data_IF_652926038284
#
_entry.id   IF_652926038284
#
_cell.length_a   1.000
_cell.length_b   1.000
_cell.length_c   1.000
_cell.angle_alpha   90.00
_cell.angle_beta   90.00
_cell.angle_gamma   90.00
#
_symmetry.space_group_name_H-M   'P 1'
#
loop_
_entity.id
_entity.type
_entity.pdbx_description
1 polymer ?
2 non-polymer ?
3 non-polymer ?
#
# COMPACT_ATOMS: atom_id res chain seq x y z
N UNK A 7 -22.89 12.28 6.43
CA UNK A 7 -23.29 11.80 5.08
C UNK A 7 -22.44 10.60 4.64
N UNK A 8 -23.08 9.43 4.60
CA UNK A 8 -22.41 8.15 4.32
C UNK A 8 -21.82 8.07 2.92
N UNK A 9 -20.51 8.29 2.82
CA UNK A 9 -19.82 8.33 1.54
C UNK A 9 -18.33 7.97 1.64
N UNK A 10 -17.56 8.32 0.60
CA UNK A 10 -16.11 8.13 0.57
C UNK A 10 -15.41 9.32 1.26
N UNK A 11 -14.54 9.00 2.21
CA UNK A 11 -13.82 10.01 2.98
C UNK A 11 -12.43 10.31 2.44
N UNK A 12 -11.93 11.49 2.80
CA UNK A 12 -10.58 11.92 2.46
C UNK A 12 -9.89 12.59 3.64
N UNK A 13 -8.57 12.40 3.75
CA UNK A 13 -7.76 13.18 4.69
C UNK A 13 -6.60 13.85 3.97
N UNK A 14 -6.37 15.10 4.35
CA UNK A 14 -5.24 15.88 3.89
C UNK A 14 -4.87 16.84 5.01
N UNK A 15 -3.63 17.34 4.97
CA UNK A 15 -3.20 18.39 5.89
C UNK A 15 -1.96 19.04 5.30
N UNK A 16 -1.97 20.36 5.23
CA UNK A 16 -0.86 21.11 4.64
C UNK A 16 0.40 21.05 5.51
N UNK A 17 0.22 20.78 6.80
CA UNK A 17 1.33 20.64 7.74
C UNK A 17 2.31 19.53 7.34
N UNK A 18 1.82 18.54 6.60
CA UNK A 18 2.65 17.48 6.09
C UNK A 18 3.63 17.97 5.02
N UNK A 19 3.29 19.09 4.38
CA UNK A 19 4.16 19.71 3.37
C UNK A 19 5.46 20.22 3.98
N UNK A 20 5.43 20.49 5.29
CA UNK A 20 6.60 21.03 6.01
C UNK A 20 7.78 20.05 6.12
N UNK A 21 7.50 18.74 6.09
CA UNK A 21 8.52 17.69 6.07
C UNK A 21 9.30 17.74 4.75
N UNK A 22 10.36 18.54 4.74
CA UNK A 22 11.21 18.72 3.57
C UNK A 22 12.66 18.78 4.00
N UNK A 23 13.56 18.43 3.09
CA UNK A 23 15.00 18.48 3.39
C UNK A 23 15.45 19.90 3.66
N UNK A 24 16.41 20.04 4.58
CA UNK A 24 16.90 21.35 5.02
C UNK A 24 17.53 22.17 3.88
N UNK A 25 17.88 21.51 2.79
CA UNK A 25 18.26 22.21 1.56
C UNK A 25 17.00 22.53 0.76
N UNK A 29 13.80 17.88 -4.97
CA UNK A 29 15.13 18.23 -5.47
C UNK A 29 15.85 16.99 -6.02
N UNK A 30 16.69 16.37 -5.18
CA UNK A 30 17.27 15.05 -5.47
C UNK A 30 16.59 14.00 -4.57
N UNK A 31 15.36 14.32 -4.17
CA UNK A 31 14.57 13.49 -3.27
C UNK A 31 13.24 13.13 -3.91
N UNK A 32 13.04 11.85 -4.27
CA UNK A 32 11.80 11.39 -4.90
C UNK A 32 10.58 11.63 -4.03
N UNK A 33 10.77 11.55 -2.71
CA UNK A 33 9.71 11.76 -1.74
C UNK A 33 9.77 13.20 -1.23
N UNK A 34 8.93 14.05 -1.81
CA UNK A 34 8.91 15.47 -1.47
C UNK A 34 7.49 15.99 -1.22
N UNK A 35 7.38 17.26 -0.85
CA UNK A 35 6.10 17.88 -0.53
C UNK A 35 5.09 17.85 -1.69
N UNK A 36 5.55 18.25 -2.87
CA UNK A 36 4.69 18.37 -4.06
C UNK A 36 3.96 17.11 -4.51
N UNK A 37 4.23 16.00 -3.82
CA UNK A 37 3.55 14.74 -4.08
C UNK A 37 2.09 14.80 -3.64
N UNK A 38 1.86 15.09 -2.36
CA UNK A 38 0.51 15.16 -1.82
C UNK A 38 -0.24 16.39 -2.32
N UNK A 39 0.51 17.47 -2.56
CA UNK A 39 -0.04 18.74 -3.03
C UNK A 39 -0.70 18.58 -4.40
N UNK A 40 0.07 18.11 -5.37
CA UNK A 40 -0.41 17.92 -6.73
C UNK A 40 -1.56 16.90 -6.82
N UNK A 41 -1.55 15.91 -5.92
CA UNK A 41 -2.66 14.97 -5.79
C UNK A 41 -3.91 15.69 -5.28
N UNK A 42 -3.72 16.61 -4.34
CA UNK A 42 -4.84 17.36 -3.76
C UNK A 42 -5.44 18.35 -4.76
N UNK A 43 -4.58 18.97 -5.57
CA UNK A 43 -5.03 19.87 -6.63
C UNK A 43 -5.81 19.11 -7.70
N UNK A 44 -5.33 17.92 -8.03
CA UNK A 44 -5.99 17.06 -9.02
C UNK A 44 -7.39 16.67 -8.58
N UNK A 45 -7.53 16.32 -7.30
CA UNK A 45 -8.83 15.92 -6.76
C UNK A 45 -9.87 17.04 -6.85
N UNK A 46 -9.41 18.27 -6.63
CA UNK A 46 -10.27 19.45 -6.69
C UNK A 46 -10.58 19.86 -8.13
N UNK A 47 -9.56 19.80 -8.99
CA UNK A 47 -9.72 20.10 -10.43
C UNK A 47 -10.74 19.18 -11.09
N UNK A 48 -10.69 17.88 -10.75
CA UNK A 48 -11.67 16.92 -11.26
C UNK A 48 -13.01 17.02 -10.50
N UNK A 49 -12.99 17.65 -9.33
CA UNK A 49 -14.19 17.92 -8.55
C UNK A 49 -14.52 16.88 -7.47
N UNK A 50 -13.70 15.83 -7.40
CA UNK A 50 -13.94 14.70 -6.49
C UNK A 50 -13.78 15.05 -5.00
N UNK A 51 -13.00 16.09 -4.71
CA UNK A 51 -12.88 16.62 -3.35
C UNK A 51 -14.21 17.23 -2.93
N UNK A 52 -14.89 17.86 -3.90
CA UNK A 52 -16.21 18.44 -3.67
C UNK A 52 -17.33 17.42 -3.57
N UNK A 53 -17.04 16.18 -3.93
CA UNK A 53 -18.01 15.09 -3.85
C UNK A 53 -17.76 14.21 -2.63
N UNK A 54 -16.56 14.32 -2.06
CA UNK A 54 -16.17 13.53 -0.90
C UNK A 54 -16.28 14.33 0.39
N UNK A 55 -16.43 13.60 1.50
CA UNK A 55 -16.46 14.22 2.82
C UNK A 55 -15.03 14.33 3.35
N UNK A 56 -14.62 15.55 3.68
CA UNK A 56 -13.28 15.79 4.23
C UNK A 56 -13.24 15.70 5.75
N UNK A 57 -12.16 15.13 6.27
CA UNK A 57 -12.00 14.95 7.70
C UNK A 57 -10.69 15.55 8.17
N UNK A 58 -10.76 16.39 9.20
CA UNK A 58 -9.56 16.90 9.86
C UNK A 58 -8.83 15.79 10.61
N UNK A 59 -7.51 15.80 10.49
CA UNK A 59 -6.65 14.81 11.14
C UNK A 59 -5.99 15.33 12.40
N UNK A 60 -5.21 14.46 13.04
CA UNK A 60 -4.51 14.78 14.28
C UNK A 60 -3.13 14.14 14.29
N UNK A 61 -2.23 14.64 15.14
CA UNK A 61 -0.99 13.94 15.42
C UNK A 61 -1.32 12.67 16.20
N UNK A 62 -0.61 11.59 15.89
CA UNK A 62 -0.78 10.34 16.62
C UNK A 62 -0.08 10.43 17.96
N UNK A 63 -0.76 10.04 19.02
CA UNK A 63 -0.15 10.00 20.35
C UNK A 63 0.97 8.97 20.35
N UNK A 64 1.98 9.21 21.17
CA UNK A 64 3.12 8.30 21.28
C UNK A 64 2.71 6.86 21.60
N UNK A 65 1.69 6.68 22.43
CA UNK A 65 1.25 5.33 22.81
C UNK A 65 0.61 4.57 21.65
N UNK A 66 -0.08 5.30 20.77
CA UNK A 66 -0.63 4.73 19.55
C UNK A 66 0.48 4.18 18.67
N UNK A 67 1.55 4.97 18.50
CA UNK A 67 2.70 4.56 17.70
C UNK A 67 3.42 3.36 18.30
N UNK A 68 3.35 3.22 19.62
CA UNK A 68 4.06 2.16 20.33
C UNK A 68 3.40 0.79 20.21
N UNK A 69 2.31 0.72 19.45
CA UNK A 69 1.66 -0.56 19.13
C UNK A 69 2.43 -1.30 18.05
N UNK A 70 3.20 -0.56 17.23
CA UNK A 70 4.01 -1.14 16.16
C UNK A 70 5.50 -0.97 16.43
N UNK A 71 5.88 0.16 17.02
CA UNK A 71 7.29 0.51 17.19
C UNK A 71 7.75 0.49 18.64
N UNK A 72 9.06 0.36 18.81
CA UNK A 72 9.68 0.36 20.14
C UNK A 72 9.58 1.73 20.79
N UNK A 73 9.59 1.74 22.13
CA UNK A 73 9.51 2.96 22.92
C UNK A 73 10.60 3.96 22.48
N UNK A 74 11.85 3.49 22.44
CA UNK A 74 13.00 4.31 22.04
C UNK A 74 12.84 4.93 20.65
N UNK A 75 12.32 4.14 19.71
CA UNK A 75 12.08 4.60 18.34
C UNK A 75 11.06 5.72 18.31
N UNK A 76 9.98 5.55 19.08
CA UNK A 76 8.88 6.50 19.14
C UNK A 76 9.36 7.84 19.71
N UNK A 77 10.16 7.77 20.76
CA UNK A 77 10.78 8.96 21.36
C UNK A 77 11.70 9.66 20.38
N UNK A 78 12.52 8.88 19.68
CA UNK A 78 13.56 9.43 18.81
C UNK A 78 13.00 10.23 17.64
N UNK A 79 11.99 9.69 16.97
CA UNK A 79 11.46 10.33 15.76
C UNK A 79 10.05 10.87 15.96
N UNK A 80 9.57 10.91 17.20
CA UNK A 80 8.25 11.42 17.52
C UNK A 80 8.22 12.69 18.33
N UNK A 81 9.21 12.87 19.19
CA UNK A 81 9.22 14.00 20.13
C UNK A 81 10.19 15.09 19.70
N UNK A 82 9.79 16.34 19.96
CA UNK A 82 10.70 17.50 19.86
C UNK A 82 10.87 18.18 21.23
N UNK A 83 12.01 17.92 21.89
CA UNK A 83 12.23 18.23 23.30
C UNK A 83 12.77 19.64 23.57
N UNK A 84 13.55 19.77 24.66
CA UNK A 84 14.22 21.02 25.10
C UNK A 84 13.30 22.24 25.16
N UNK A 100 22.81 13.46 16.53
CA UNK A 100 23.12 12.25 17.30
C UNK A 100 23.16 11.00 16.40
N UNK A 101 21.99 10.44 16.11
CA UNK A 101 21.83 9.32 15.18
C UNK A 101 21.73 9.85 13.74
N UNK A 102 21.96 11.15 13.60
CA UNK A 102 21.75 11.83 12.34
C UNK A 102 23.00 11.87 11.47
N UNK A 103 22.79 12.13 10.19
CA UNK A 103 23.80 11.94 9.17
C UNK A 103 23.82 13.15 8.25
N UNK A 104 24.95 13.39 7.58
CA UNK A 104 25.00 14.40 6.55
C UNK A 104 24.84 13.77 5.16
N UNK A 105 23.90 14.31 4.39
CA UNK A 105 23.57 13.81 3.05
C UNK A 105 24.54 14.34 1.98
N UNK A 106 24.52 13.72 0.78
CA UNK A 106 25.34 14.23 -0.32
C UNK A 106 24.77 15.54 -0.91
N UNK A 107 23.63 15.99 -0.39
CA UNK A 107 23.01 17.23 -0.84
C UNK A 107 23.20 18.36 0.18
N UNK A 108 23.80 18.03 1.32
CA UNK A 108 24.05 19.01 2.38
C UNK A 108 23.08 18.91 3.54
N UNK A 109 21.93 18.27 3.32
CA UNK A 109 20.89 18.16 4.35
C UNK A 109 21.15 17.12 5.42
N UNK A 110 20.27 17.10 6.42
CA UNK A 110 20.32 16.14 7.50
C UNK A 110 19.45 14.94 7.16
N UNK A 111 19.93 13.74 7.48
CA UNK A 111 19.16 12.51 7.29
C UNK A 111 19.42 11.49 8.37
N UNK A 112 18.74 10.34 8.28
CA UNK A 112 18.95 9.23 9.20
C UNK A 112 19.49 8.03 8.42
N UNK A 113 19.68 8.26 7.12
CA UNK A 113 19.96 7.25 6.13
C UNK A 113 20.66 8.01 5.01
N UNK A 114 21.11 7.30 3.98
CA UNK A 114 21.57 7.96 2.75
C UNK A 114 20.39 8.30 1.84
N UNK A 115 19.22 7.72 2.13
CA UNK A 115 18.00 7.89 1.36
C UNK A 115 16.99 8.83 2.00
N UNK A 116 16.77 8.63 3.30
CA UNK A 116 15.64 9.21 4.01
C UNK A 116 16.05 10.44 4.82
N UNK A 117 15.46 11.59 4.48
CA UNK A 117 15.78 12.88 5.10
C UNK A 117 15.35 12.95 6.56
N UNK A 118 15.72 14.03 7.22
CA UNK A 118 15.16 14.39 8.52
C UNK A 118 15.22 15.89 8.75
N UNK A 119 14.08 16.44 9.11
CA UNK A 119 13.98 17.84 9.46
C UNK A 119 13.80 17.96 10.96
N UNK A 120 14.87 18.33 11.66
CA UNK A 120 14.88 18.44 13.12
C UNK A 120 13.75 19.30 13.65
N UNK A 121 13.17 20.13 12.77
CA UNK A 121 12.10 21.05 13.15
C UNK A 121 10.71 20.52 12.79
N UNK A 122 10.54 19.98 11.59
CA UNK A 122 9.20 19.70 11.08
C UNK A 122 8.87 18.24 10.76
N UNK A 123 9.74 17.30 11.14
CA UNK A 123 9.56 15.90 10.74
C UNK A 123 8.75 15.08 11.74
N UNK A 124 9.14 15.12 13.01
CA UNK A 124 8.43 14.37 14.05
C UNK A 124 6.92 14.61 13.95
N UNK A 125 6.54 15.89 13.84
CA UNK A 125 5.14 16.28 13.72
C UNK A 125 4.47 15.73 12.48
N UNK A 126 5.09 15.98 11.32
CA UNK A 126 4.55 15.56 10.03
C UNK A 126 4.36 14.04 9.92
N UNK A 127 5.27 13.28 10.54
CA UNK A 127 5.21 11.83 10.52
C UNK A 127 4.09 11.32 11.43
N UNK A 128 3.93 11.98 12.57
CA UNK A 128 2.86 11.62 13.51
C UNK A 128 1.49 12.03 12.99
N UNK A 129 1.47 13.08 12.17
CA UNK A 129 0.25 13.54 11.51
C UNK A 129 -0.19 12.56 10.44
N UNK A 130 0.77 12.14 9.59
CA UNK A 130 0.55 11.11 8.59
C UNK A 130 -0.10 9.86 9.19
N UNK A 131 0.32 9.48 10.39
CA UNK A 131 -0.24 8.32 11.09
C UNK A 131 -1.64 8.63 11.60
N UNK A 132 -1.77 9.75 12.33
CA UNK A 132 -3.05 10.17 12.92
C UNK A 132 -4.18 10.30 11.93
N UNK A 133 -3.91 10.90 10.78
CA UNK A 133 -4.84 10.99 9.66
C UNK A 133 -5.35 9.62 9.20
N UNK A 134 -4.45 8.65 9.11
CA UNK A 134 -4.78 7.30 8.69
C UNK A 134 -5.23 6.47 9.90
N UNK A 135 -5.79 7.13 10.89
CA UNK A 135 -6.44 6.46 12.01
C UNK A 135 -7.83 7.04 12.14
N UNK A 136 -7.96 8.31 11.78
CA UNK A 136 -9.24 8.97 11.71
C UNK A 136 -10.06 8.34 10.59
N UNK A 137 -9.56 8.48 9.35
CA UNK A 137 -10.20 7.88 8.18
C UNK A 137 -10.54 6.43 8.45
N UNK A 138 -9.58 5.70 9.00
CA UNK A 138 -9.76 4.27 9.25
C UNK A 138 -10.90 4.00 10.22
N UNK A 139 -10.86 4.65 11.39
CA UNK A 139 -11.88 4.42 12.39
C UNK A 139 -13.26 4.88 11.95
N UNK A 140 -13.31 5.97 11.18
CA UNK A 140 -14.56 6.50 10.65
C UNK A 140 -15.22 5.56 9.65
N UNK A 141 -14.42 4.89 8.82
CA UNK A 141 -14.94 3.91 7.89
C UNK A 141 -15.37 2.66 8.64
N UNK A 142 -14.47 2.11 9.44
CA UNK A 142 -14.70 0.85 10.17
C UNK A 142 -15.81 0.95 11.21
N UNK A 143 -16.15 2.17 11.62
CA UNK A 143 -17.15 2.40 12.67
C UNK A 143 -18.56 2.53 12.08
N UNK A 144 -18.62 2.91 10.80
CA UNK A 144 -19.90 3.05 10.11
C UNK A 144 -20.20 4.47 9.69
N UNK A 145 -19.41 5.43 10.17
CA UNK A 145 -19.63 6.84 9.84
C UNK A 145 -19.36 7.13 8.37
N UNK A 146 -18.56 6.26 7.72
CA UNK A 146 -18.25 6.38 6.30
C UNK A 146 -18.24 5.04 5.55
N UNK A 147 -18.39 5.12 4.23
CA UNK A 147 -18.41 3.93 3.37
C UNK A 147 -17.01 3.37 3.20
N UNK A 148 -16.12 4.20 2.67
CA UNK A 148 -14.71 3.87 2.45
C UNK A 148 -13.89 5.15 2.28
N UNK A 149 -12.57 5.04 2.15
CA UNK A 149 -11.74 6.24 2.07
C UNK A 149 -10.34 6.17 1.48
N UNK A 150 -9.84 7.32 1.05
CA UNK A 150 -8.49 7.46 0.53
C UNK A 150 -7.75 8.54 1.32
N UNK A 151 -6.63 8.18 1.92
CA UNK A 151 -5.81 9.11 2.70
C UNK A 151 -4.63 9.66 1.88
N UNK A 152 -4.72 10.94 1.52
CA UNK A 152 -3.61 11.64 0.90
C UNK A 152 -2.63 12.01 2.01
N UNK A 153 -1.51 11.29 2.08
CA UNK A 153 -0.69 11.25 3.30
C UNK A 153 0.79 11.03 3.02
N UNK A 154 1.63 11.81 3.70
CA UNK A 154 3.09 11.65 3.68
C UNK A 154 3.69 12.04 5.04
N UNK A 155 4.84 11.43 5.42
CA UNK A 155 5.64 10.45 4.67
C UNK A 155 4.97 9.07 4.67
N UNK A 156 5.34 8.19 3.71
CA UNK A 156 4.85 6.81 3.71
C UNK A 156 5.23 6.08 4.99
N UNK A 157 4.79 4.83 5.14
CA UNK A 157 4.97 4.13 6.39
C UNK A 157 5.41 2.67 6.37
N UNK A 158 5.05 1.95 5.32
CA UNK A 158 5.20 0.49 5.27
C UNK A 158 6.62 -0.09 5.31
N UNK A 159 7.63 0.77 5.17
CA UNK A 159 9.03 0.33 5.28
C UNK A 159 9.59 0.47 6.70
N UNK A 160 8.90 1.24 7.54
CA UNK A 160 9.35 1.46 8.91
C UNK A 160 9.16 0.21 9.75
N UNK A 161 10.24 -0.23 10.36
CA UNK A 161 10.22 -1.41 11.21
C UNK A 161 10.08 -1.05 12.68
N UNK A 162 10.03 -2.09 13.52
CA UNK A 162 10.09 -1.98 14.97
C UNK A 162 10.93 -0.79 15.43
N UNK A 163 12.20 -0.76 15.00
CA UNK A 163 13.17 0.17 15.54
C UNK A 163 13.99 0.82 14.44
N UNK A 164 13.57 0.64 13.20
CA UNK A 164 14.36 1.09 12.06
C UNK A 164 13.54 1.89 11.07
N UNK A 165 13.90 3.17 10.88
CA UNK A 165 13.37 3.94 9.76
C UNK A 165 14.13 3.59 8.49
N UNK A 166 13.45 3.64 7.35
CA UNK A 166 14.05 3.36 6.05
C UNK A 166 13.07 3.61 4.91
N UNK A 167 13.58 3.69 3.69
CA UNK A 167 12.76 3.90 2.50
C UNK A 167 11.77 5.04 2.62
N UNK A 168 12.22 6.15 3.21
CA UNK A 168 11.41 7.36 3.43
C UNK A 168 10.33 7.22 4.51
N UNK A 169 10.29 6.08 5.18
CA UNK A 169 9.26 5.79 6.18
C UNK A 169 9.79 5.89 7.61
N UNK A 170 8.96 6.39 8.52
CA UNK A 170 9.35 6.56 9.93
C UNK A 170 8.43 5.80 10.87
N UNK A 171 7.14 5.84 10.56
CA UNK A 171 6.14 5.11 11.33
C UNK A 171 5.14 4.46 10.39
N UNK A 172 4.91 3.16 10.57
CA UNK A 172 3.97 2.42 9.73
C UNK A 172 2.51 2.74 10.06
N UNK A 173 1.99 3.79 9.42
CA UNK A 173 0.62 4.29 9.64
C UNK A 173 -0.44 3.20 9.50
N UNK A 174 -0.35 2.44 8.40
CA UNK A 174 -1.27 1.34 8.13
C UNK A 174 -1.19 0.24 9.20
N UNK A 175 0.01 -0.11 9.64
CA UNK A 175 0.15 -1.13 10.68
C UNK A 175 -0.37 -0.62 12.02
N UNK A 176 -0.32 0.69 12.24
CA UNK A 176 -0.80 1.27 13.49
C UNK A 176 -2.33 1.28 13.52
N UNK A 177 -2.95 1.73 12.43
CA UNK A 177 -4.40 1.67 12.29
C UNK A 177 -4.92 0.25 12.54
N UNK A 178 -4.27 -0.72 11.91
CA UNK A 178 -4.61 -2.14 12.07
C UNK A 178 -4.57 -2.57 13.53
N UNK A 179 -3.43 -2.35 14.19
CA UNK A 179 -3.24 -2.68 15.59
C UNK A 179 -4.27 -2.03 16.51
N UNK A 180 -4.69 -0.81 16.17
CA UNK A 180 -5.68 -0.08 16.95
C UNK A 180 -7.11 -0.59 16.73
N UNK A 181 -7.41 -1.01 15.50
CA UNK A 181 -8.69 -1.66 15.19
C UNK A 181 -8.83 -2.94 16.00
N UNK A 182 -7.70 -3.62 16.19
CA UNK A 182 -7.66 -4.80 17.03
C UNK A 182 -7.99 -4.45 18.47
N UNK A 183 -7.38 -3.38 18.97
CA UNK A 183 -7.45 -3.05 20.40
C UNK A 183 -8.64 -2.18 20.82
N UNK A 184 -9.02 -1.21 20.00
CA UNK A 184 -10.16 -0.34 20.32
C UNK A 184 -11.48 -0.98 19.91
N UNK A 185 -11.82 -0.85 18.62
CA UNK A 185 -13.06 -1.40 18.06
C UNK A 185 -13.13 -2.93 18.08
N UNK A 186 -12.02 -3.57 18.39
CA UNK A 186 -11.94 -5.04 18.56
C UNK A 186 -12.38 -5.86 17.32
N UNK A 187 -11.96 -5.40 16.14
CA UNK A 187 -12.28 -6.08 14.87
C UNK A 187 -11.52 -7.38 14.75
N UNK A 188 -12.22 -8.43 14.33
CA UNK A 188 -11.71 -9.81 14.45
C UNK A 188 -10.76 -10.24 13.32
N UNK A 189 -11.13 -9.94 12.08
CA UNK A 189 -10.29 -10.26 10.93
C UNK A 189 -10.01 -9.01 10.07
N UNK A 190 -8.72 -8.69 9.94
CA UNK A 190 -8.28 -7.53 9.15
C UNK A 190 -7.39 -8.01 7.99
N UNK A 191 -7.53 -7.36 6.85
CA UNK A 191 -6.73 -7.72 5.67
C UNK A 191 -6.00 -6.51 5.11
N UNK A 192 -4.68 -6.63 5.01
CA UNK A 192 -3.85 -5.60 4.43
C UNK A 192 -3.34 -6.03 3.06
N UNK A 193 -3.81 -5.33 2.04
CA UNK A 193 -3.30 -5.47 0.68
C UNK A 193 -2.31 -4.33 0.47
N UNK A 194 -1.11 -4.69 0.04
CA UNK A 194 -0.05 -3.72 -0.18
C UNK A 194 0.36 -3.80 -1.64
N UNK A 195 0.08 -2.75 -2.41
CA UNK A 195 0.39 -2.77 -3.84
C UNK A 195 1.36 -1.70 -4.33
N UNK A 196 2.12 -1.14 -3.39
CA UNK A 196 3.31 -0.33 -3.69
C UNK A 196 4.27 -1.28 -4.39
N UNK A 197 5.07 -0.77 -5.32
CA UNK A 197 5.98 -1.65 -6.08
C UNK A 197 7.05 -2.36 -5.23
N UNK A 198 7.33 -1.78 -4.06
CA UNK A 198 8.27 -2.34 -3.10
C UNK A 198 7.55 -3.19 -2.06
N UNK A 199 8.28 -4.14 -1.44
CA UNK A 199 7.74 -4.94 -0.37
C UNK A 199 7.58 -4.13 0.91
N UNK A 200 6.45 -4.31 1.60
CA UNK A 200 6.23 -3.68 2.90
C UNK A 200 6.82 -4.54 4.00
N UNK A 201 8.14 -4.48 4.15
CA UNK A 201 8.85 -5.24 5.18
C UNK A 201 8.36 -4.89 6.59
N UNK A 202 8.04 -3.62 6.80
CA UNK A 202 7.52 -3.16 8.08
C UNK A 202 6.21 -3.85 8.43
N UNK A 203 5.24 -3.73 7.52
CA UNK A 203 3.89 -4.27 7.72
C UNK A 203 3.86 -5.79 7.89
N UNK A 204 4.79 -6.48 7.22
CA UNK A 204 4.91 -7.93 7.37
C UNK A 204 5.39 -8.30 8.78
N UNK A 205 6.53 -7.75 9.17
CA UNK A 205 7.12 -7.94 10.50
C UNK A 205 6.10 -7.63 11.62
N UNK A 206 5.28 -6.62 11.40
CA UNK A 206 4.30 -6.17 12.40
C UNK A 206 3.28 -7.25 12.75
N UNK A 207 3.00 -8.13 11.80
CA UNK A 207 1.98 -9.16 11.98
C UNK A 207 2.46 -10.58 11.62
N UNK A 208 3.76 -10.75 11.45
CA UNK A 208 4.31 -12.01 10.93
C UNK A 208 3.95 -13.26 11.74
N UNK A 209 3.29 -13.07 12.88
CA UNK A 209 2.86 -14.18 13.72
C UNK A 209 1.37 -14.09 14.09
N UNK A 210 0.67 -13.13 13.51
CA UNK A 210 -0.73 -12.87 13.82
C UNK A 210 -1.67 -13.45 12.75
N UNK A 211 -2.47 -14.46 13.11
CA UNK A 211 -3.48 -15.05 12.23
C UNK A 211 -4.71 -14.18 12.00
N UNK A 212 -4.97 -13.21 12.88
CA UNK A 212 -6.19 -12.39 12.77
C UNK A 212 -6.09 -11.33 11.68
N UNK A 213 -4.87 -11.12 11.18
CA UNK A 213 -4.65 -10.16 10.11
C UNK A 213 -3.83 -10.78 8.99
N UNK A 214 -4.39 -10.73 7.79
CA UNK A 214 -3.76 -11.27 6.61
C UNK A 214 -3.04 -10.15 5.86
N UNK A 215 -1.72 -10.28 5.75
CA UNK A 215 -0.95 -9.35 4.94
C UNK A 215 -0.54 -10.01 3.64
N UNK A 216 -1.00 -9.43 2.53
CA UNK A 216 -0.53 -9.88 1.23
C UNK A 216 0.03 -8.74 0.39
N UNK A 217 1.21 -9.00 -0.18
CA UNK A 217 1.97 -7.99 -0.90
C UNK A 217 2.19 -8.35 -2.37
N UNK A 218 2.16 -7.34 -3.23
CA UNK A 218 2.49 -7.51 -4.63
C UNK A 218 3.66 -6.58 -4.95
N UNK A 219 4.86 -7.15 -5.05
CA UNK A 219 6.08 -6.36 -5.19
C UNK A 219 7.04 -6.90 -6.22
N UNK A 220 7.80 -6.00 -6.83
CA UNK A 220 8.96 -6.36 -7.63
C UNK A 220 9.99 -6.99 -6.69
N UNK A 221 10.29 -8.26 -6.92
CA UNK A 221 11.14 -9.01 -6.03
C UNK A 221 12.51 -9.32 -6.63
N UNK A 222 12.49 -9.98 -7.79
CA UNK A 222 13.71 -10.32 -8.55
C UNK A 222 14.74 -11.07 -7.70
N UNK A 223 14.31 -12.18 -7.11
CA UNK A 223 15.15 -13.05 -6.26
C UNK A 223 15.85 -12.31 -5.10
N UNK A 224 15.24 -11.22 -4.64
CA UNK A 224 15.76 -10.44 -3.52
C UNK A 224 16.79 -9.40 -3.91
N UNK A 225 16.83 -9.05 -5.20
CA UNK A 225 17.78 -8.04 -5.69
C UNK A 225 17.15 -6.67 -5.91
N UNK A 226 16.06 -6.40 -5.19
CA UNK A 226 15.36 -5.12 -5.29
C UNK A 226 14.97 -4.65 -3.89
N UNK A 227 14.90 -3.33 -3.69
CA UNK A 227 14.57 -2.76 -2.38
C UNK A 227 13.20 -3.21 -1.86
N UNK A 228 13.12 -3.53 -0.55
CA UNK A 228 14.19 -3.53 0.46
C UNK A 228 14.94 -4.86 0.60
N UNK A 229 14.70 -5.79 -0.32
CA UNK A 229 15.43 -7.06 -0.35
C UNK A 229 14.74 -8.20 0.38
N UNK A 230 13.54 -7.93 0.88
CA UNK A 230 12.75 -8.93 1.57
C UNK A 230 11.49 -9.25 0.77
N UNK A 231 10.76 -10.27 1.21
CA UNK A 231 9.46 -10.59 0.62
C UNK A 231 9.45 -11.82 -0.28
N UNK A 232 10.21 -12.83 0.11
CA UNK A 232 10.20 -14.13 -0.56
C UNK A 232 8.82 -14.77 -0.46
N UNK A 233 8.40 -15.47 -1.53
CA UNK A 233 7.14 -16.24 -1.43
C UNK A 233 7.25 -17.30 -0.33
N UNK A 234 8.46 -17.81 -0.15
CA UNK A 234 8.85 -18.69 0.94
C UNK A 234 8.32 -18.22 2.31
N UNK A 235 8.43 -16.91 2.57
CA UNK A 235 7.99 -16.29 3.82
C UNK A 235 6.46 -16.33 3.97
N UNK A 236 5.97 -17.20 4.85
CA UNK A 236 4.52 -17.42 5.00
C UNK A 236 3.94 -17.04 6.36
N UNK A 237 4.78 -17.01 7.38
CA UNK A 237 4.37 -16.72 8.76
C UNK A 237 5.04 -17.64 9.77
N UNK A 238 4.79 -17.39 11.05
CA UNK A 238 5.22 -18.27 12.13
C UNK A 238 4.07 -18.50 13.11
N UNK A 239 4.19 -19.54 13.93
CA UNK A 239 3.19 -19.86 14.96
C UNK A 239 1.77 -19.86 14.44
N UNK A 240 0.84 -19.24 15.20
CA UNK A 240 -0.57 -19.21 14.83
C UNK A 240 -0.83 -18.45 13.53
N UNK A 241 0.12 -17.61 13.14
CA UNK A 241 -0.02 -16.78 11.94
C UNK A 241 0.48 -17.41 10.65
N UNK A 242 1.12 -18.57 10.75
CA UNK A 242 1.67 -19.29 9.58
C UNK A 242 0.60 -19.46 8.49
N UNK A 243 0.96 -19.09 7.26
CA UNK A 243 0.04 -19.15 6.14
C UNK A 243 -0.91 -17.96 6.05
N UNK A 244 -0.68 -16.94 6.87
CA UNK A 244 -1.49 -15.72 6.79
C UNK A 244 -0.68 -14.50 6.28
N UNK A 245 0.47 -14.81 5.69
CA UNK A 245 1.31 -13.82 5.01
C UNK A 245 1.55 -14.27 3.58
N UNK A 246 0.97 -13.54 2.62
CA UNK A 246 1.10 -13.88 1.22
C UNK A 246 1.99 -12.87 0.49
N UNK A 247 3.12 -13.37 -0.02
CA UNK A 247 4.03 -12.55 -0.81
C UNK A 247 3.94 -12.85 -2.31
N UNK A 248 3.08 -12.12 -3.01
CA UNK A 248 3.03 -12.18 -4.47
C UNK A 248 4.30 -11.50 -4.99
N UNK A 249 5.36 -12.30 -5.05
CA UNK A 249 6.68 -11.79 -5.37
C UNK A 249 6.99 -11.99 -6.84
N UNK A 250 7.23 -10.87 -7.52
CA UNK A 250 7.52 -10.87 -8.95
C UNK A 250 9.01 -10.94 -9.25
N UNK A 251 9.46 -12.12 -9.68
CA UNK A 251 10.83 -12.34 -10.10
C UNK A 251 10.88 -12.31 -11.62
N UNK A 252 12.02 -11.91 -12.18
CA UNK A 252 12.24 -12.00 -13.63
C UNK A 252 12.93 -10.81 -14.28
N UNK A 253 13.15 -9.75 -13.52
CA UNK A 253 13.71 -8.53 -14.08
C UNK A 253 12.65 -7.79 -14.87
N UNK A 254 13.06 -7.02 -15.87
CA UNK A 254 12.13 -6.18 -16.61
C UNK A 254 11.99 -6.57 -18.10
N UNK A 255 12.09 -7.87 -18.38
CA UNK A 255 11.97 -8.38 -19.74
C UNK A 255 10.88 -9.46 -19.88
N UNK A 256 9.64 -9.04 -20.21
CA UNK A 256 9.17 -7.65 -20.28
C UNK A 256 8.73 -7.16 -18.91
N UNK A 257 8.61 -5.81 -18.72
CA UNK A 257 8.16 -5.32 -17.42
C UNK A 257 6.74 -5.81 -17.10
N UNK A 258 6.39 -5.80 -15.82
CA UNK A 258 5.04 -6.13 -15.38
C UNK A 258 4.10 -4.96 -15.66
N UNK A 259 2.94 -5.26 -16.23
CA UNK A 259 1.95 -4.25 -16.56
C UNK A 259 0.57 -4.59 -16.03
N UNK A 260 -0.43 -3.80 -16.46
CA UNK A 260 -1.82 -4.02 -16.07
C UNK A 260 -2.21 -5.49 -16.20
N UNK A 261 -1.95 -6.06 -17.37
CA UNK A 261 -2.30 -7.44 -17.66
C UNK A 261 -1.74 -8.40 -16.63
N UNK A 262 -0.55 -8.10 -16.11
CA UNK A 262 0.15 -8.98 -15.19
C UNK A 262 -0.38 -8.90 -13.76
N UNK A 263 -0.88 -7.72 -13.37
CA UNK A 263 -1.42 -7.51 -12.04
C UNK A 263 -2.86 -8.01 -11.90
N UNK A 264 -3.71 -7.65 -12.86
CA UNK A 264 -5.08 -8.17 -12.96
C UNK A 264 -5.10 -9.69 -12.91
N UNK A 265 -4.11 -10.30 -13.55
CA UNK A 265 -3.95 -11.75 -13.56
C UNK A 265 -3.50 -12.27 -12.20
N UNK A 266 -2.80 -11.44 -11.44
CA UNK A 266 -2.31 -11.81 -10.12
C UNK A 266 -3.42 -11.70 -9.09
N UNK A 267 -4.27 -10.68 -9.24
CA UNK A 267 -5.43 -10.50 -8.38
C UNK A 267 -6.41 -11.64 -8.54
N UNK A 268 -6.63 -12.05 -9.79
CA UNK A 268 -7.57 -13.12 -10.13
C UNK A 268 -7.13 -14.49 -9.64
N UNK A 269 -5.81 -14.72 -9.56
CA UNK A 269 -5.28 -16.04 -9.25
C UNK A 269 -4.79 -16.18 -7.80
N UNK A 270 -4.30 -15.08 -7.23
CA UNK A 270 -3.72 -15.12 -5.88
C UNK A 270 -4.56 -14.34 -4.86
N UNK A 271 -4.71 -13.03 -5.09
CA UNK A 271 -5.33 -12.15 -4.11
C UNK A 271 -6.77 -12.51 -3.78
N UNK A 272 -7.68 -12.28 -4.72
CA UNK A 272 -9.12 -12.52 -4.52
C UNK A 272 -9.49 -13.90 -3.94
N UNK A 273 -8.98 -15.00 -4.54
CA UNK A 273 -9.21 -16.33 -3.97
C UNK A 273 -8.85 -16.44 -2.48
N UNK A 274 -7.65 -15.99 -2.12
CA UNK A 274 -7.17 -16.08 -0.73
C UNK A 274 -7.95 -15.12 0.19
N UNK A 275 -8.10 -13.87 -0.25
CA UNK A 275 -8.79 -12.85 0.52
C UNK A 275 -10.25 -13.23 0.81
N UNK A 276 -10.93 -13.75 -0.20
CA UNK A 276 -12.34 -14.15 -0.06
C UNK A 276 -12.49 -15.29 0.92
N UNK A 277 -11.60 -16.28 0.84
CA UNK A 277 -11.63 -17.42 1.77
C UNK A 277 -11.37 -16.97 3.21
N UNK A 278 -10.52 -15.95 3.36
CA UNK A 278 -10.20 -15.37 4.66
C UNK A 278 -11.40 -14.60 5.21
N UNK A 279 -12.18 -14.01 4.30
CA UNK A 279 -13.37 -13.19 4.61
C UNK A 279 -13.15 -12.23 5.79
N UNK A 280 -12.48 -11.10 5.52
CA UNK A 280 -12.17 -10.10 6.55
C UNK A 280 -13.29 -9.06 6.70
N UNK A 281 -13.25 -8.29 7.78
CA UNK A 281 -14.26 -7.26 8.05
C UNK A 281 -13.79 -5.88 7.64
N UNK A 282 -12.47 -5.68 7.68
CA UNK A 282 -11.85 -4.43 7.24
C UNK A 282 -10.72 -4.71 6.26
N UNK A 283 -10.66 -3.94 5.18
CA UNK A 283 -9.58 -4.03 4.20
C UNK A 283 -8.77 -2.74 4.23
N UNK A 284 -7.47 -2.87 4.51
CA UNK A 284 -6.55 -1.72 4.51
C UNK A 284 -5.60 -1.86 3.33
N UNK A 285 -5.33 -0.76 2.64
CA UNK A 285 -4.44 -0.81 1.48
C UNK A 285 -3.30 0.20 1.51
N UNK A 286 -2.08 -0.32 1.63
CA UNK A 286 -0.86 0.44 1.38
C UNK A 286 -0.79 0.69 -0.12
N UNK A 287 -1.41 1.77 -0.57
CA UNK A 287 -1.50 2.06 -1.99
C UNK A 287 -0.41 3.00 -2.45
N UNK A 288 0.74 2.42 -2.76
CA UNK A 288 1.82 3.15 -3.39
C UNK A 288 1.70 3.02 -4.90
N UNK A 289 1.90 4.14 -5.60
CA UNK A 289 1.83 4.13 -7.05
C UNK A 289 3.20 4.19 -7.72
N UNK A 290 4.15 3.40 -7.21
CA UNK A 290 5.49 3.32 -7.81
C UNK A 290 5.43 2.44 -9.06
N UNK A 291 4.43 1.57 -9.12
CA UNK A 291 4.30 0.58 -10.18
C UNK A 291 3.92 1.18 -11.54
N UNK A 292 3.30 2.36 -11.53
CA UNK A 292 2.81 2.97 -12.78
C UNK A 292 3.90 3.40 -13.77
N UNK A 293 3.44 3.85 -14.94
CA UNK A 293 4.30 4.31 -16.04
C UNK A 293 5.13 5.53 -15.64
N UNK A 294 6.28 5.70 -16.29
CA UNK A 294 7.10 6.91 -16.14
C UNK A 294 8.00 6.93 -14.93
N UNK A 295 8.21 5.77 -14.31
CA UNK A 295 9.10 5.67 -13.16
C UNK A 295 10.44 5.09 -13.58
N UNK A 296 11.53 5.84 -13.33
CA UNK A 296 12.89 5.35 -13.54
C UNK A 296 13.06 3.93 -13.00
N UNK A 297 13.78 3.10 -13.74
CA UNK A 297 13.88 1.67 -13.43
C UNK A 297 14.44 1.28 -12.06
N UNK A 298 15.24 2.15 -11.40
CA UNK A 298 15.56 1.90 -9.99
C UNK A 298 14.39 2.08 -9.02
N UNK A 299 13.50 3.04 -9.28
CA UNK A 299 12.35 3.33 -8.41
C UNK A 299 11.17 2.37 -8.61
N UNK A 300 11.06 1.80 -9.80
CA UNK A 300 9.98 0.87 -10.13
C UNK A 300 10.23 0.08 -11.40
N UNK A 301 10.13 0.77 -12.54
CA UNK A 301 10.34 0.17 -13.85
C UNK A 301 9.23 -0.77 -14.29
N UNK A 302 8.05 -0.60 -13.72
CA UNK A 302 6.88 -1.39 -14.10
C UNK A 302 5.94 -0.56 -14.96
N UNK A 303 5.13 -1.24 -15.77
CA UNK A 303 4.33 -0.58 -16.81
C UNK A 303 2.85 -0.37 -16.50
N UNK A 304 2.49 -0.46 -15.22
CA UNK A 304 1.10 -0.25 -14.78
C UNK A 304 0.58 1.12 -15.24
N UNK A 305 -0.69 1.15 -15.61
CA UNK A 305 -1.35 2.40 -15.97
C UNK A 305 -2.14 2.86 -14.77
N UNK A 306 -2.37 4.17 -14.69
CA UNK A 306 -3.12 4.75 -13.59
C UNK A 306 -4.57 4.24 -13.61
N UNK A 307 -5.16 4.25 -14.81
CA UNK A 307 -6.53 3.79 -15.02
C UNK A 307 -6.77 2.42 -14.41
N UNK A 308 -5.72 1.59 -14.38
CA UNK A 308 -5.81 0.21 -13.92
C UNK A 308 -6.08 0.07 -12.43
N UNK A 309 -5.50 0.96 -11.62
CA UNK A 309 -5.64 0.88 -10.17
C UNK A 309 -7.11 0.94 -9.73
N UNK A 310 -7.96 1.54 -10.56
CA UNK A 310 -9.39 1.53 -10.35
C UNK A 310 -9.94 0.11 -10.20
N UNK A 311 -9.65 -0.74 -11.17
CA UNK A 311 -10.15 -2.12 -11.18
C UNK A 311 -9.70 -2.91 -9.97
N UNK A 312 -8.45 -2.67 -9.56
CA UNK A 312 -7.88 -3.31 -8.37
C UNK A 312 -8.56 -2.80 -7.10
N UNK A 313 -8.83 -1.50 -7.07
CA UNK A 313 -9.58 -0.87 -5.99
C UNK A 313 -11.00 -1.45 -5.96
N UNK A 314 -11.62 -1.50 -7.14
CA UNK A 314 -12.98 -2.03 -7.29
C UNK A 314 -13.09 -3.49 -6.84
N UNK A 315 -12.13 -4.31 -7.22
CA UNK A 315 -12.12 -5.72 -6.84
C UNK A 315 -12.05 -5.95 -5.34
N UNK A 316 -11.45 -4.99 -4.62
CA UNK A 316 -11.34 -5.08 -3.18
C UNK A 316 -12.58 -4.55 -2.47
N UNK A 317 -13.29 -3.62 -3.12
CA UNK A 317 -14.56 -3.11 -2.60
C UNK A 317 -15.61 -4.21 -2.45
N UNK A 318 -15.41 -5.30 -3.18
CA UNK A 318 -16.24 -6.49 -3.06
C UNK A 318 -16.02 -7.21 -1.74
N UNK A 319 -14.85 -7.02 -1.14
CA UNK A 319 -14.54 -7.66 0.15
C UNK A 319 -15.02 -6.84 1.35
N UNK A 320 -15.24 -7.53 2.46
CA UNK A 320 -15.57 -6.93 3.76
C UNK A 320 -16.82 -6.03 3.80
N UNK A 321 -17.60 -6.02 2.72
CA UNK A 321 -18.78 -5.17 2.63
C UNK A 321 -18.45 -3.81 2.06
N UNK A 322 -17.18 -3.58 1.76
CA UNK A 322 -16.73 -2.30 1.23
C UNK A 322 -16.08 -1.43 2.28
N UNK A 323 -15.80 -2.04 3.44
CA UNK A 323 -15.07 -1.39 4.52
C UNK A 323 -13.59 -1.40 4.17
N UNK A 324 -13.18 -0.38 3.41
CA UNK A 324 -11.85 -0.31 2.84
C UNK A 324 -11.30 1.12 2.88
N UNK A 325 -10.03 1.24 3.26
CA UNK A 325 -9.31 2.53 3.13
C UNK A 325 -7.97 2.35 2.44
N UNK A 326 -7.61 3.34 1.64
CA UNK A 326 -6.32 3.35 0.96
C UNK A 326 -5.47 4.46 1.56
N UNK A 327 -4.25 4.11 1.93
CA UNK A 327 -3.26 5.07 2.39
C UNK A 327 -2.21 5.25 1.31
N UNK A 328 -1.86 6.50 1.03
CA UNK A 328 -0.79 6.82 0.10
C UNK A 328 0.54 6.36 0.70
N UNK A 329 1.29 5.56 -0.06
CA UNK A 329 2.66 5.21 0.32
C UNK A 329 3.63 5.83 -0.68
N UNK A 330 4.15 5.01 -1.59
CA UNK A 330 5.09 5.45 -2.62
C UNK A 330 4.39 5.98 -3.86
N UNK A 331 5.16 6.18 -4.93
CA UNK A 331 4.68 6.84 -6.14
C UNK A 331 5.29 8.22 -6.21
N UNK A 332 6.11 8.45 -7.23
CA UNK A 332 7.01 9.60 -7.20
C UNK A 332 6.86 10.58 -8.37
N UNK A 333 6.59 10.05 -9.57
CA UNK A 333 6.28 10.90 -10.74
C UNK A 333 4.96 11.61 -10.48
N UNK A 334 4.99 12.94 -10.56
CA UNK A 334 3.84 13.78 -10.22
C UNK A 334 2.60 13.46 -11.06
N UNK A 335 2.78 13.31 -12.36
CA UNK A 335 1.70 12.99 -13.29
C UNK A 335 1.06 11.65 -12.94
N UNK A 336 1.89 10.68 -12.60
CA UNK A 336 1.44 9.31 -12.33
C UNK A 336 0.56 9.16 -11.09
N UNK A 337 0.98 9.75 -9.97
CA UNK A 337 0.25 9.59 -8.70
C UNK A 337 -1.09 10.30 -8.66
N UNK A 338 -1.20 11.41 -9.40
CA UNK A 338 -2.44 12.16 -9.51
C UNK A 338 -3.48 11.33 -10.26
N UNK A 339 -3.05 10.79 -11.41
CA UNK A 339 -3.88 9.92 -12.23
C UNK A 339 -4.44 8.76 -11.44
N UNK A 340 -3.56 8.02 -10.77
CA UNK A 340 -3.95 6.83 -10.02
C UNK A 340 -4.75 7.17 -8.77
N UNK A 341 -4.59 8.39 -8.27
CA UNK A 341 -5.39 8.87 -7.16
C UNK A 341 -6.82 9.11 -7.61
N UNK A 342 -6.99 9.96 -8.61
CA UNK A 342 -8.33 10.26 -9.15
C UNK A 342 -9.03 9.00 -9.65
N UNK A 343 -8.28 8.06 -10.22
CA UNK A 343 -8.82 6.77 -10.62
C UNK A 343 -9.29 5.98 -9.41
N UNK A 344 -8.47 5.97 -8.35
CA UNK A 344 -8.78 5.21 -7.14
C UNK A 344 -9.94 5.80 -6.36
N UNK A 345 -10.02 7.12 -6.33
CA UNK A 345 -11.09 7.81 -5.62
C UNK A 345 -12.42 7.63 -6.36
N UNK A 346 -12.39 7.79 -7.69
CA UNK A 346 -13.56 7.53 -8.55
C UNK A 346 -14.12 6.12 -8.34
N UNK A 347 -13.22 5.14 -8.26
CA UNK A 347 -13.61 3.77 -7.95
C UNK A 347 -14.28 3.68 -6.58
N UNK A 348 -13.71 4.36 -5.59
CA UNK A 348 -14.22 4.33 -4.21
C UNK A 348 -15.59 4.97 -4.06
N UNK A 349 -15.88 5.94 -4.92
CA UNK A 349 -17.18 6.63 -4.93
C UNK A 349 -18.28 5.75 -5.50
N UNK A 350 -17.95 5.02 -6.56
CA UNK A 350 -18.93 4.21 -7.28
C UNK A 350 -19.17 4.77 -8.67
N UNK A 351 -18.24 5.60 -9.15
CA UNK A 351 -18.28 6.09 -10.51
C UNK A 351 -18.03 4.96 -11.50
N UNK A 352 -18.74 5.00 -12.62
CA UNK A 352 -18.55 4.05 -13.69
C UNK A 352 -17.15 4.23 -14.27
N UNK A 353 -16.31 3.21 -14.10
CA UNK A 353 -14.92 3.26 -14.52
C UNK A 353 -14.78 3.15 -16.04
N UNK A 354 -13.78 3.83 -16.59
CA UNK A 354 -13.42 3.69 -18.01
C UNK A 354 -13.02 2.26 -18.32
N UNK A 355 -13.45 1.74 -19.50
CA UNK A 355 -13.07 0.38 -19.87
C UNK A 355 -11.58 0.27 -20.17
N UNK A 356 -10.93 -0.73 -19.58
CA UNK A 356 -9.53 -1.02 -19.87
C UNK A 356 -9.38 -1.47 -21.30
N UNK A 357 -8.43 -0.84 -22.05
CA UNK A 357 -8.19 -1.13 -23.46
C UNK A 357 -8.32 -2.61 -23.82
N UNK A 358 -8.95 -2.87 -24.96
CA UNK A 358 -9.12 -4.22 -25.49
C UNK A 358 -7.76 -4.93 -25.61
N UNK A 359 -6.76 -4.15 -26.01
CA UNK A 359 -5.35 -4.57 -26.01
C UNK A 359 -4.96 -5.26 -24.69
N UNK A 360 -5.29 -4.60 -23.57
CA UNK A 360 -4.92 -5.05 -22.22
C UNK A 360 -5.65 -6.33 -21.79
N UNK A 361 -6.97 -6.33 -21.99
CA UNK A 361 -7.83 -7.45 -21.57
C UNK A 361 -7.50 -8.73 -22.35
N UNK A 362 -7.09 -8.55 -23.61
CA UNK A 362 -6.76 -9.67 -24.48
C UNK A 362 -5.33 -10.15 -24.28
N UNK A 363 -4.45 -9.23 -23.89
CA UNK A 363 -3.03 -9.52 -23.65
C UNK A 363 -2.82 -10.60 -22.57
N UNK A 364 -2.04 -11.60 -22.91
CA UNK A 364 -1.67 -12.68 -22.00
C UNK A 364 -0.49 -12.21 -21.11
N UNK A 365 -0.42 -12.69 -19.85
CA UNK A 365 0.71 -12.33 -18.98
C UNK A 365 2.01 -13.04 -19.36
N UNK A 366 3.14 -12.35 -19.18
CA UNK A 366 4.44 -12.90 -19.57
C UNK A 366 4.92 -14.08 -18.71
N UNK A 367 5.82 -14.88 -19.26
CA UNK A 367 6.27 -16.13 -18.64
C UNK A 367 6.87 -15.93 -17.25
N UNK A 368 7.43 -14.73 -17.02
CA UNK A 368 8.00 -14.41 -15.72
C UNK A 368 6.94 -14.21 -14.64
N UNK A 369 5.86 -13.53 -15.01
CA UNK A 369 4.72 -13.34 -14.12
C UNK A 369 4.09 -14.67 -13.77
N UNK A 370 4.00 -15.56 -14.75
CA UNK A 370 3.39 -16.86 -14.57
C UNK A 370 4.22 -17.75 -13.65
N UNK A 371 5.54 -17.74 -13.82
CA UNK A 371 6.46 -18.48 -12.92
C UNK A 371 6.29 -18.04 -11.48
N UNK A 372 6.17 -16.73 -11.30
CA UNK A 372 6.01 -16.11 -9.99
C UNK A 372 4.72 -16.56 -9.32
N UNK A 373 3.60 -16.36 -10.01
CA UNK A 373 2.28 -16.73 -9.50
C UNK A 373 2.22 -18.20 -9.12
N UNK A 374 2.77 -19.04 -9.98
CA UNK A 374 2.76 -20.49 -9.77
C UNK A 374 3.57 -20.93 -8.57
N UNK A 375 4.67 -20.24 -8.29
CA UNK A 375 5.50 -20.53 -7.12
C UNK A 375 4.76 -20.20 -5.83
N UNK A 376 4.03 -19.08 -5.85
CA UNK A 376 3.22 -18.62 -4.72
C UNK A 376 2.07 -19.59 -4.45
N UNK A 377 1.30 -19.90 -5.48
CA UNK A 377 0.20 -20.84 -5.39
C UNK A 377 0.66 -22.23 -4.93
N UNK A 378 1.91 -22.57 -5.24
CA UNK A 378 2.49 -23.84 -4.85
C UNK A 378 2.68 -23.91 -3.34
N UNK A 379 3.23 -22.84 -2.78
CA UNK A 379 3.51 -22.77 -1.36
C UNK A 379 2.24 -22.61 -0.53
N UNK A 380 1.32 -21.78 -1.02
CA UNK A 380 0.14 -21.41 -0.24
C UNK A 380 -1.08 -22.32 -0.41
N UNK A 381 -0.93 -23.34 -1.24
CA UNK A 381 -1.98 -24.36 -1.39
C UNK A 381 -2.06 -25.22 -0.13
N UNK A 382 -0.93 -25.32 0.57
CA UNK A 382 -0.83 -26.01 1.85
C UNK A 382 -1.67 -25.32 2.93
N UNK A 383 -2.07 -24.07 2.67
CA UNK A 383 -2.72 -23.23 3.68
C UNK A 383 -4.10 -22.72 3.28
N UNK A 384 -4.50 -22.95 2.02
CA UNK A 384 -5.81 -22.48 1.55
C UNK A 384 -6.54 -23.53 0.72
N UNK A 385 -7.87 -23.53 0.84
CA UNK A 385 -8.71 -24.57 0.24
C UNK A 385 -8.82 -24.48 -1.27
N UNK A 386 -9.16 -23.29 -1.78
CA UNK A 386 -9.39 -23.12 -3.22
C UNK A 386 -8.11 -23.25 -4.06
N UNK A 387 -6.96 -23.11 -3.41
CA UNK A 387 -5.67 -23.34 -4.07
C UNK A 387 -5.34 -24.82 -4.20
N UNK A 388 -6.21 -25.68 -3.68
CA UNK A 388 -6.07 -27.13 -3.84
C UNK A 388 -7.06 -27.68 -4.87
N UNK A 389 -8.04 -26.86 -5.25
CA UNK A 389 -9.10 -27.26 -6.17
C UNK A 389 -8.63 -27.48 -7.62
N UNK A 390 -8.02 -26.44 -8.20
CA UNK A 390 -7.69 -26.41 -9.62
C UNK A 390 -6.20 -26.66 -9.88
N UNK A 391 -5.85 -26.91 -11.14
CA UNK A 391 -4.47 -26.80 -11.61
C UNK A 391 -4.29 -25.38 -12.16
N UNK A 392 -3.03 -24.93 -12.25
CA UNK A 392 -2.72 -23.55 -12.61
C UNK A 392 -3.40 -23.11 -13.92
N UNK A 393 -4.24 -22.09 -13.80
CA UNK A 393 -4.84 -21.44 -14.96
C UNK A 393 -4.32 -20.01 -15.02
N UNK A 394 -3.15 -19.81 -14.42
CA UNK A 394 -2.51 -18.50 -14.34
C UNK A 394 -2.12 -17.96 -15.71
N UNK A 395 -1.86 -18.87 -16.65
CA UNK A 395 -1.41 -18.52 -17.99
C UNK A 395 -2.38 -17.69 -18.82
N UNK A 396 -3.68 -17.83 -18.56
CA UNK A 396 -4.72 -17.21 -19.39
C UNK A 396 -4.74 -15.69 -19.28
N UNK A 397 -5.32 -15.02 -20.27
CA UNK A 397 -5.62 -13.59 -20.16
C UNK A 397 -7.02 -13.43 -19.56
N UNK A 398 -7.47 -12.20 -19.40
CA UNK A 398 -8.79 -11.93 -18.80
C UNK A 398 -9.95 -12.51 -19.61
N UNK A 399 -10.06 -12.10 -20.87
CA UNK A 399 -11.13 -12.58 -21.75
C UNK A 399 -11.05 -14.09 -21.94
N UNK A 400 -9.83 -14.62 -21.95
CA UNK A 400 -9.61 -16.07 -22.08
C UNK A 400 -9.94 -16.82 -20.79
N UNK A 401 -10.04 -16.11 -19.67
CA UNK A 401 -10.44 -16.70 -18.39
C UNK A 401 -11.93 -16.54 -18.16
N UNK A 402 -12.46 -15.40 -18.62
CA UNK A 402 -13.89 -15.12 -18.58
C UNK A 402 -14.65 -16.15 -19.41
N UNK A 403 -14.12 -16.47 -20.59
CA UNK A 403 -14.75 -17.43 -21.51
C UNK A 403 -14.63 -18.88 -21.02
N UNK A 404 -13.49 -19.21 -20.43
CA UNK A 404 -13.23 -20.58 -19.96
C UNK A 404 -14.04 -20.98 -18.72
N UNK A 405 -14.54 -20.00 -17.97
CA UNK A 405 -15.39 -20.29 -16.81
C UNK A 405 -16.89 -20.35 -17.15
N UNK A 406 -17.27 -19.66 -18.23
CA UNK A 406 -18.67 -19.66 -18.72
C UNK A 406 -19.10 -21.04 -19.22
X LIG B 1 4.02 -4.19 -2.09
X LIG C 1 0.19 -12.39 9.35
X LIG D 1 7.52 1.87 -2.98
X LIG E 1 18.30 17.49 0.42
#
# INVERSE_FOLDING_TARGET
>A
GAMTKPRFTTGLVYDTLMLKHQCTCGSSSSHPEHAGRIQSIWSRLQETGLRGKCECIRGRKATLEELQTVHSEAHTLLYGTNPLNRQKLDSKKLLGSLASVFVRLPCGGVGVDSDTIWNEVHSAGAARLAVGCVVELVFKVATGELKNGFAVVRPPGHHAEESTPMGFCYFNSVAVAAKLLQQRLSVSKILIVDWDVHHGNGTQQAFYSDPSVLYMSLHRYDDGNFFPGSGAPDEVGTGPGVGFNVNMAFTGGLDPPMGDAEYLAAFRTVVMPIASEFAPDVVLVSSGFDAVEGHPTPLGGYNLSARCFGYLTKQLMGLAGGRIVLALEGGYDLTAICDASEACVSALLGNELDPLPEKVLQQRPNANAVRSMEKVMEIHSKYWRCLQRTTSTAGRSLIEAQTCENEEAETVT
>B hetero
1 K K
>C hetero
1 K K
>D hetero
1 ZN ZN
>E hetero
1 ZN ZN
#
